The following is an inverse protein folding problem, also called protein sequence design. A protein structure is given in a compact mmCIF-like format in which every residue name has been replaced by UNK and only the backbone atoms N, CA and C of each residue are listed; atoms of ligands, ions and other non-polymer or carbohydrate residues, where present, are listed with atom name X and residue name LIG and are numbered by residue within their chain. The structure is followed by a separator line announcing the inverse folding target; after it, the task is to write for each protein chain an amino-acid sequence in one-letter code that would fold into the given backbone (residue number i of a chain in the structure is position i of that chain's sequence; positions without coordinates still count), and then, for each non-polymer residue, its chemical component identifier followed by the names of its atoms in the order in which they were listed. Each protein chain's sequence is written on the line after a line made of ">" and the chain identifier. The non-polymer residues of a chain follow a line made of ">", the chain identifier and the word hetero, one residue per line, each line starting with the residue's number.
data_IF_831036402207
#
_entry.id   IF_831036402207
#
_cell.length_a   1.000
_cell.length_b   1.000
_cell.length_c   1.000
_cell.angle_alpha   90.00
_cell.angle_beta   90.00
_cell.angle_gamma   90.00
#
_symmetry.space_group_name_H-M   'P 1'
#
loop_
_entity.id
_entity.type
_entity.pdbx_description
1 polymer ?
#
# COMPACT_ATOMS: atom_id res chain seq x y z
N UNK A 1 1.87 1.56 13.20
CA UNK A 1 3.33 1.70 12.78
C UNK A 1 3.52 2.71 11.77
N UNK A 2 4.08 3.61 11.35
CA UNK A 2 4.26 4.36 10.57
C UNK A 2 5.59 3.79 10.02
N UNK A 3 5.56 3.45 8.32
CA UNK A 3 6.46 2.79 7.49
C UNK A 3 7.04 3.73 7.16
N UNK A 4 8.94 3.81 6.55
CA UNK A 4 9.88 4.58 5.98
C UNK A 4 10.27 3.59 4.83
N UNK A 5 10.36 2.36 4.56
CA UNK A 5 11.18 1.76 3.81
C UNK A 5 10.87 1.96 2.16
N UNK A 6 9.78 2.56 1.85
CA UNK A 6 9.41 2.83 0.45
C UNK A 6 9.49 4.12 0.77
N UNK A 7 10.28 5.19 1.45
CA UNK A 7 10.55 7.21 1.15
C UNK A 7 11.64 6.90 0.08
N UNK A 8 11.90 7.71 -0.79
CA UNK A 8 12.91 8.21 -1.70
C UNK A 8 14.66 7.96 -0.14
N UNK A 9 15.60 7.32 -0.36
CA UNK A 9 15.94 6.75 -2.14
C UNK A 9 15.84 5.28 -2.38
N UNK A 10 14.59 5.13 -1.93
CA UNK A 10 14.07 3.36 -2.02
C UNK A 10 14.93 2.71 -1.77
N UNK A 11 15.88 2.90 -1.01
CA UNK A 11 17.31 1.92 -0.37
C UNK A 11 16.76 0.20 0.17
N UNK A 12 17.02 -1.00 -0.32
CA UNK A 12 16.78 -2.15 -0.19
C UNK A 12 17.90 -2.78 1.07
N UNK A 13 17.76 -3.07 2.40
CA UNK A 13 18.59 -2.95 2.97
C UNK A 13 19.32 -3.98 2.46
N UNK A 14 20.42 -5.05 2.69
CA UNK A 14 20.90 -6.45 2.49
C UNK A 14 20.44 -7.57 2.83
N UNK A 15 19.96 -7.43 4.48
CA UNK A 15 19.68 -7.91 5.32
C UNK A 15 18.10 -7.74 5.00
N UNK A 16 17.45 -8.48 5.05
CA UNK A 16 15.67 -8.04 4.27
C UNK A 16 15.08 -9.75 4.52
N UNK A 17 15.10 -10.52 5.32
CA UNK A 17 14.26 -11.75 5.27
C UNK A 17 14.13 -12.56 4.03
N UNK A 18 15.09 -12.05 3.41
CA UNK A 18 15.09 -13.12 1.89
C UNK A 18 13.95 -12.61 0.98
N UNK A 19 13.23 -11.38 1.01
CA UNK A 19 13.26 -10.56 -0.02
C UNK A 19 13.68 -10.40 -1.41
N UNK A 20 13.07 -11.11 -2.49
CA UNK A 20 13.55 -11.04 -4.15
C UNK A 20 13.40 -9.64 -4.60
N UNK A 21 14.33 -8.96 -5.02
CA UNK A 21 14.17 -7.89 -6.12
C UNK A 21 14.08 -8.45 -7.15
N UNK A 22 12.79 -7.76 -8.01
CA UNK A 22 12.02 -8.15 -9.23
C UNK A 22 13.37 -6.96 -10.10
N UNK A 23 13.38 -7.83 -11.24
CA UNK A 23 14.28 -7.27 -12.40
C UNK A 23 13.84 -6.80 -13.34
N UNK A 24 12.54 -6.50 -13.60
CA UNK A 24 11.56 -5.43 -14.22
C UNK A 24 12.17 -3.98 -14.50
N UNK A 25 12.11 -4.31 -15.73
CA UNK A 25 12.61 -2.67 -16.79
C UNK A 25 12.27 -1.41 -16.27
N UNK A 26 13.06 -0.83 -16.26
CA UNK A 26 12.59 0.66 -16.48
C UNK A 26 11.10 1.34 -17.12
N UNK A 27 10.31 0.82 -18.04
CA UNK A 27 9.47 0.91 -18.79
C UNK A 27 8.48 0.28 -18.24
N UNK A 28 8.90 -1.20 -18.25
CA UNK A 28 7.94 -1.92 -17.36
C UNK A 28 7.21 -1.66 -16.13
N UNK A 29 7.98 -0.61 -14.95
CA UNK A 29 7.81 -0.13 -13.81
C UNK A 29 7.27 0.55 -14.06
N UNK A 30 7.31 1.99 -15.10
CA UNK A 30 6.45 3.15 -15.82
C UNK A 30 5.20 3.24 -16.02
N UNK A 31 5.04 1.64 -16.85
CA UNK A 31 3.62 1.24 -17.35
C UNK A 31 3.01 1.17 -16.44
N UNK A 32 3.46 0.45 -14.99
CA UNK A 32 2.82 0.18 -13.83
C UNK A 32 2.41 1.33 -12.86
N UNK A 33 2.72 3.12 -13.52
CA UNK A 33 2.63 3.63 -12.64
C UNK A 33 3.65 3.99 -11.31
N UNK A 34 5.61 3.32 -11.15
CA UNK A 34 6.24 3.68 -10.64
C UNK A 34 7.45 4.41 -11.38
N UNK A 35 8.19 5.53 -10.73
CA UNK A 35 8.83 6.17 -11.53
C UNK A 35 10.06 5.92 -11.39
N UNK A 36 10.30 4.75 -11.14
CA UNK A 36 12.29 4.12 -11.01
C UNK A 36 11.72 2.64 -10.66
N UNK A 37 12.74 1.58 -11.16
CA UNK A 37 12.96 0.34 -10.02
C UNK A 37 13.01 -0.06 -9.04
N UNK A 38 13.68 1.18 -8.21
CA UNK A 38 13.94 1.11 -6.85
C UNK A 38 12.63 1.46 -6.31
N UNK A 39 11.87 2.73 -6.97
CA UNK A 39 10.66 2.73 -5.69
C UNK A 39 9.51 1.63 -5.92
N UNK A 40 9.94 0.79 -7.25
CA UNK A 40 8.80 -0.66 -7.67
C UNK A 40 9.22 -1.61 -6.42
N UNK A 41 10.51 -1.72 -6.17
CA UNK A 41 10.82 -2.49 -5.65
C UNK A 41 10.60 -2.65 -3.86
N UNK A 42 10.61 -0.81 -3.62
CA UNK A 42 10.62 -0.76 -2.65
C UNK A 42 8.69 -0.72 -1.85
N UNK A 43 8.23 -0.54 -2.85
CA UNK A 43 6.45 -1.02 -2.16
C UNK A 43 6.54 -2.25 -2.54
N UNK A 44 7.05 -3.10 -3.31
CA UNK A 44 7.17 -4.33 -3.34
C UNK A 44 7.46 -5.04 -1.76
N UNK A 45 8.53 -4.57 -0.96
CA UNK A 45 9.34 -4.61 0.12
C UNK A 45 8.13 -4.36 1.50
N UNK A 46 7.87 -3.17 0.84
CA UNK A 46 6.32 -2.97 2.16
C UNK A 46 5.34 -3.86 1.68
N UNK A 47 4.78 -4.53 0.86
CA UNK A 47 3.88 -5.74 0.60
C UNK A 47 4.59 -7.26 1.43
N UNK A 48 5.65 -7.22 1.09
CA UNK A 48 6.13 -8.71 1.75
C UNK A 48 6.20 -8.33 3.44
N UNK A 49 6.62 -6.96 3.95
CA UNK A 49 6.90 -7.21 5.32
C UNK A 49 5.90 -7.00 5.63
N UNK A 50 3.88 -6.34 5.00
CA UNK A 50 2.62 -6.57 5.39
C UNK A 50 2.61 -8.13 5.20
N UNK A 51 3.06 -9.22 4.63
CA UNK A 51 2.90 -10.33 4.61
C UNK A 51 3.76 -11.05 6.46
N UNK A 52 4.83 -10.59 6.52
CA UNK A 52 5.16 -10.50 7.90
C UNK A 52 4.95 -10.42 8.77
N UNK A 53 3.91 -9.58 8.76
CA UNK A 53 3.35 -8.85 10.24
C UNK A 53 2.01 -9.97 10.29
N UNK A 54 1.30 -10.28 9.38
CA UNK A 54 0.38 -10.97 9.27
C UNK A 54 0.81 -12.38 9.86
N UNK A 55 1.72 -13.11 9.34
CA UNK A 55 2.19 -14.43 9.73
C UNK A 55 2.78 -14.44 10.98
N UNK A 56 3.36 -12.88 11.85
CA UNK A 56 3.57 -13.05 13.23
C UNK A 56 2.43 -12.74 13.74
N UNK A 57 1.37 -12.30 13.56
CA UNK A 57 0.22 -12.43 13.93
C UNK A 57 -0.36 -13.48 14.60
N UNK A 58 -0.70 -14.33 13.34
CA UNK A 58 -0.96 -15.90 13.23
C UNK A 58 -0.52 -16.50 14.07
N UNK A 59 1.05 -16.58 14.22
CA UNK A 59 1.95 -16.94 15.22
C UNK A 59 1.55 -16.81 16.92
N UNK A 60 1.19 -15.21 17.06
CA UNK A 60 0.42 -14.96 18.09
C UNK A 60 -0.22 -15.15 18.44
N UNK A 61 -1.33 -15.46 17.67
CA UNK A 61 -2.39 -16.20 18.28
C UNK A 61 -3.67 -14.74 18.59
N UNK A 62 -3.56 -13.52 17.87
CA UNK A 62 -4.27 -12.22 18.13
C UNK A 62 -4.73 -11.60 16.82
N UNK A 63 -4.42 -12.93 15.48
CA UNK A 63 -4.91 -12.46 14.17
C UNK A 63 -6.40 -12.44 14.06
N UNK A 64 -6.88 -13.47 14.74
CA UNK A 64 -8.58 -13.33 14.47
C UNK A 64 -9.16 -12.50 15.38
N UNK A 65 -8.64 -11.82 15.45
CA UNK A 65 -9.46 -10.60 17.03
C UNK A 65 -8.50 -9.57 17.01
N UNK A 66 -8.25 -9.30 15.71
CA UNK A 66 -7.61 -7.75 15.82
C UNK A 66 -7.82 -7.52 13.87
N UNK A 67 -8.14 -5.93 14.74
CA UNK A 67 -8.42 -5.14 13.34
C UNK A 67 -7.17 -4.14 12.84
N UNK A 68 -6.48 -5.03 11.73
CA UNK A 68 -5.51 -4.14 11.21
C UNK A 68 -6.02 -3.11 9.55
N UNK A 69 -5.69 -2.05 9.94
CA UNK A 69 -6.17 -0.76 9.24
C UNK A 69 -4.33 -0.78 8.51
N UNK A 70 -4.68 -0.79 7.02
CA UNK A 70 -3.43 -0.22 6.22
C UNK A 70 -4.08 0.78 4.81
N UNK A 71 -3.56 1.73 5.30
CA UNK A 71 -3.74 2.84 4.41
C UNK A 71 -2.32 3.94 4.23
N UNK A 72 -2.25 4.56 2.72
CA UNK A 72 -1.15 5.46 2.84
C UNK A 72 -1.49 6.64 2.81
N UNK A 73 -0.07 7.44 3.49
CA UNK A 73 -0.24 8.72 3.79
C UNK A 73 -0.50 9.95 3.19
N UNK A 74 0.23 9.62 1.40
CA UNK A 74 -0.39 10.65 0.30
C UNK A 74 0.47 9.38 -0.76
N UNK A 75 -0.16 10.16 -1.95
CA UNK A 75 0.58 9.54 -3.06
C UNK A 75 1.89 10.27 -3.52
N UNK A 76 2.38 9.64 -4.05
CA UNK A 76 3.52 10.51 -5.27
C UNK A 76 3.30 10.60 -6.10
N UNK A 77 3.17 11.73 -7.09
CA UNK A 77 3.08 12.08 -8.92
C UNK A 77 3.75 11.13 -9.41
N UNK A 78 2.50 10.18 -10.12
CA UNK A 78 2.77 8.73 -11.05
C UNK A 78 3.16 9.38 -12.33
N UNK A 79 4.12 8.78 -13.18
CA UNK A 79 4.44 8.54 -14.22
C UNK A 79 3.79 8.58 -15.02
N UNK A 80 2.34 7.55 -15.40
CA UNK A 80 1.16 7.44 -16.18
C UNK A 80 0.55 6.64 -15.20
N UNK A 81 -0.56 6.54 -15.28
CA UNK A 81 -2.05 6.03 -15.18
C UNK A 81 -2.77 5.39 -15.62
N UNK A 82 -2.90 4.69 -17.01
CA UNK A 82 -3.39 4.09 -17.86
C UNK A 82 -4.53 3.09 -17.42
N UNK A 83 -4.40 2.89 -16.05
CA UNK A 83 -5.77 1.62 -15.51
C UNK A 83 -6.17 2.76 -14.92
N UNK A 84 -6.21 3.86 -14.70
CA UNK A 84 -7.51 4.83 -13.80
C UNK A 84 -8.58 5.32 -14.59
N UNK A 85 -9.28 5.76 -13.88
CA UNK A 85 -10.41 7.05 -14.73
C UNK A 85 -9.35 7.89 -15.53
N UNK A 86 -9.92 8.23 -16.48
CA UNK A 86 -8.86 9.26 -17.44
C UNK A 86 -9.30 10.70 -16.45
N UNK A 87 -10.37 11.20 -15.60
CA UNK A 87 -9.95 12.25 -14.55
C UNK A 87 -8.93 12.64 -13.82
N UNK A 88 -8.80 11.41 -13.47
CA UNK A 88 -7.26 11.34 -12.12
C UNK A 88 -6.35 11.81 -12.95
N UNK A 89 -6.21 11.33 -14.18
CA UNK A 89 -4.53 12.15 -14.46
C UNK A 89 -5.28 13.46 -15.32
N UNK A 90 -6.53 13.63 -15.11
CA UNK A 90 -6.58 14.99 -16.38
C UNK A 90 -6.96 16.47 -14.91
N UNK A 91 -7.51 15.61 -14.09
CA UNK A 91 -7.63 16.51 -13.12
C UNK A 91 -6.74 16.62 -11.81
N UNK A 92 -5.85 15.89 -11.62
CA UNK A 92 -4.24 15.35 -10.55
C UNK A 92 -4.94 14.63 -9.39
N UNK A 93 -5.90 14.22 -9.53
CA UNK A 93 -6.84 13.25 -8.38
C UNK A 93 -5.92 12.08 -7.86
N UNK A 94 -4.45 11.49 -8.93
CA UNK A 94 -3.87 10.81 -8.50
C UNK A 94 -3.03 10.57 -7.44
N UNK A 95 -2.58 12.35 -7.06
CA UNK A 95 -2.01 12.37 -6.11
C UNK A 95 -2.89 12.29 -4.83
N UNK A 96 -3.97 12.66 -4.79
CA UNK A 96 -4.81 12.17 -3.42
C UNK A 96 -5.38 10.76 -3.55
N UNK A 97 -5.29 10.40 -4.30
CA UNK A 97 -5.89 8.52 -4.04
C UNK A 97 -4.74 7.98 -3.79
N UNK A 98 -5.28 7.22 -2.30
CA UNK A 98 -4.09 6.57 -1.38
C UNK A 98 -4.65 4.98 -1.21
N UNK A 99 -4.65 3.70 -1.53
CA UNK A 99 -5.16 2.89 -0.69
C UNK A 99 -5.43 3.20 0.83
N UNK A 100 -6.87 1.98 1.47
CA UNK A 100 -7.18 2.15 2.60
C UNK A 100 -7.88 0.79 2.37
N UNK A 101 -7.42 -0.18 3.40
CA UNK A 101 -7.71 -1.15 3.65
C UNK A 101 -8.21 -1.82 5.29
N UNK A 102 -9.16 -2.61 5.51
CA UNK A 102 -9.98 -2.35 6.40
C UNK A 102 -9.98 -4.07 6.85
N UNK A 103 -8.71 -5.23 7.58
CA UNK A 103 -8.66 -6.27 7.81
C UNK A 103 -8.93 -6.85 8.93
N UNK A 104 -10.15 -7.62 9.37
CA UNK A 104 -10.64 -8.33 10.42
C UNK A 104 -11.48 -9.34 10.50
N UNK A 105 -10.72 -10.43 9.74
CA UNK A 105 -11.00 -11.86 8.75
C UNK A 105 -12.38 -12.52 9.87
N UNK A 106 -12.00 -12.50 11.59
CA UNK A 106 -12.97 -12.99 12.20
C UNK A 106 -14.00 -12.65 12.90
N UNK A 107 -14.23 -10.67 12.60
CA UNK A 107 -15.12 -9.35 12.34
C UNK A 107 -16.11 -9.02 11.65
N UNK A 108 -15.41 -9.24 10.08
CA UNK A 108 -15.84 -8.24 9.16
C UNK A 108 -16.04 -9.30 8.04
N UNK A 109 -17.24 -9.28 7.59
CA UNK A 109 -17.14 -9.06 5.88
C UNK A 109 -16.28 -9.14 4.97
N UNK A 110 -16.25 -9.53 3.85
CA UNK A 110 -15.60 -8.69 2.50
C UNK A 110 -16.44 -7.68 1.78
N UNK A 111 -16.51 -6.39 1.30
CA UNK A 111 -17.03 -5.24 0.96
C UNK A 111 -16.29 -4.67 -0.05
N UNK A 112 -16.74 -3.82 -1.28
CA UNK A 112 -15.91 -2.52 -1.41
C UNK A 112 -16.67 -1.76 -0.89
N UNK A 113 -15.71 -0.72 -0.67
CA UNK A 113 -16.75 0.84 -0.45
C UNK A 113 -16.33 1.60 -1.85
N UNK A 114 -17.15 1.94 -2.90
CA UNK A 114 -16.91 3.04 -4.10
C UNK A 114 -17.00 3.88 -3.94
N UNK A 115 -17.35 4.79 -2.55
CA UNK A 115 -17.84 5.92 -2.41
C UNK A 115 -16.82 6.81 -2.16
N UNK A 116 -16.75 8.26 -2.62
CA UNK A 116 -15.17 8.91 -2.06
C UNK A 116 -14.93 8.77 -0.45
N UNK A 117 -14.57 8.84 0.41
CA UNK A 117 -13.64 8.82 1.53
C UNK A 117 -12.41 9.28 1.85
N UNK A 118 -11.71 10.05 2.93
CA UNK A 118 -10.60 10.36 3.31
C UNK A 118 -10.19 10.11 4.49
N UNK A 119 -8.88 10.28 4.64
CA UNK A 119 -8.47 9.55 5.83
C UNK A 119 -8.81 10.96 7.40
N UNK A 120 -9.62 11.68 7.05
CA UNK A 120 -10.34 12.19 8.08
C UNK A 120 -11.51 11.66 8.61
N UNK A 121 -11.75 10.55 7.80
CA UNK A 121 -12.74 9.37 8.05
C UNK A 121 -12.18 8.39 8.85
N UNK A 122 -11.31 8.10 9.21
CA UNK A 122 -10.45 7.29 9.50
C UNK A 122 -11.03 7.18 11.11
N UNK A 123 -10.53 7.73 11.70
CA UNK A 123 -10.95 7.76 13.17
C UNK A 123 -12.24 7.40 13.62
N UNK A 124 -13.47 8.20 12.73
CA UNK A 124 -14.62 8.22 13.29
C UNK A 124 -15.19 6.69 12.52
N UNK A 125 -14.85 6.48 11.57
CA UNK A 125 -14.87 4.49 11.35
C UNK A 125 -14.46 3.58 11.84
N UNK A 126 -13.53 4.17 12.56
CA UNK A 126 -12.99 2.84 13.19
C UNK A 126 -13.12 2.77 15.32
N UNK A 127 -13.94 3.94 15.23
CA UNK A 127 -14.07 4.35 16.78
C UNK A 127 -16.37 4.11 16.72
N UNK A 128 -16.62 4.36 15.54
CA UNK A 128 -17.88 4.46 15.49
C UNK A 128 -18.57 3.15 15.32
#
# INVERSE_FOLDING_TARGET
>A
MQTAGNHRPFTIPKDNDGFQVSDKTLEQVQAAGSRSVEQYNAVRLLDFNIGRLMDLAKAGGYYENTIFVLFGDHNTRISQIPHMAPAFEQLGLESNNVPMLIHAPGLLGTRVIDEAVGLTDLLPTLAG
#
